data_IF_882224215995
#
_entry.id   IF_882224215995
#
_cell.length_a   1.000
_cell.length_b   1.000
_cell.length_c   1.000
_cell.angle_alpha   90.00
_cell.angle_beta   90.00
_cell.angle_gamma   90.00
#
_symmetry.space_group_name_H-M   'P 1'
#
loop_
_entity.id
_entity.type
_entity.pdbx_description
1 polymer ?
#
# COMPACT_ATOMS: atom_id res chain seq x y z
N UNK A 1 7.24 -13.63 -4.80
CA UNK A 1 7.25 -12.12 -4.77
C UNK A 1 6.80 -11.85 -3.90
N UNK A 2 7.05 -10.54 -2.60
CA UNK A 2 6.49 -9.72 -1.75
C UNK A 2 4.72 -9.65 -2.23
N UNK A 3 4.86 -8.63 -3.44
CA UNK A 3 4.05 -8.45 -4.39
C UNK A 3 2.69 -9.29 -4.64
N UNK A 4 3.10 -10.48 -4.67
CA UNK A 4 2.03 -11.81 -4.52
C UNK A 4 1.10 -12.20 -3.78
N UNK A 5 1.94 -11.98 -2.78
CA UNK A 5 0.93 -11.88 -1.23
C UNK A 5 -0.28 -11.18 -1.19
N UNK A 6 -0.42 -9.85 -1.89
CA UNK A 6 -1.07 -9.02 -1.83
C UNK A 6 -2.91 -9.53 -2.53
N UNK A 7 -3.51 -9.44 -1.85
CA UNK A 7 -5.03 -9.55 -2.49
C UNK A 7 -5.04 -8.36 -4.11
N UNK A 8 -5.25 -9.40 -5.40
CA UNK A 8 -4.62 -9.19 -6.51
C UNK A 8 -5.51 -7.66 -7.12
N UNK A 9 -6.93 -7.22 -6.63
CA UNK A 9 -7.09 -5.42 -6.68
C UNK A 9 -6.19 -4.46 -5.81
N UNK A 10 -5.49 -5.19 -4.89
CA UNK A 10 -4.46 -4.27 -4.23
C UNK A 10 -3.49 -4.57 -5.21
N UNK A 11 -2.86 -5.29 -5.04
CA UNK A 11 -1.54 -5.61 -6.11
C UNK A 11 -1.66 -4.69 -7.34
N UNK A 12 -2.60 -5.19 -8.11
CA UNK A 12 -2.84 -4.24 -9.67
C UNK A 12 -2.32 -2.45 -8.78
N UNK A 13 -3.14 -1.95 -8.09
CA UNK A 13 -3.75 -0.31 -7.90
C UNK A 13 -1.96 -0.48 -7.32
N UNK A 14 -1.49 -0.86 -6.17
CA UNK A 14 0.27 -0.63 -6.09
C UNK A 14 0.75 -0.59 -6.97
N UNK A 15 1.10 -1.86 -7.85
CA UNK A 15 2.35 -2.25 -8.78
C UNK A 15 1.64 -1.18 -9.81
N UNK A 16 0.84 -1.01 -10.42
CA UNK A 16 0.97 0.14 -11.94
C UNK A 16 1.02 1.55 -11.30
N UNK A 17 0.48 2.08 -9.56
CA UNK A 17 0.92 3.52 -9.32
C UNK A 17 2.24 3.70 -9.10
N UNK A 18 3.54 2.34 -8.75
CA UNK A 18 5.22 2.55 -8.63
C UNK A 18 5.55 2.17 -10.05
N UNK A 19 4.85 1.65 -11.21
CA UNK A 19 5.43 1.36 -12.00
C UNK A 19 5.92 0.08 -12.03
N UNK A 20 5.85 -1.12 -10.57
CA UNK A 20 6.90 -2.14 -10.41
C UNK A 20 6.08 -3.45 -11.30
N UNK A 21 5.45 -3.27 -12.65
CA UNK A 21 5.48 -4.18 -13.81
C UNK A 21 6.13 -3.54 -14.78
N UNK A 22 7.05 -2.40 -14.75
CA UNK A 22 8.17 -2.33 -16.13
C UNK A 22 7.26 -1.27 -17.03
N UNK A 23 6.35 -0.56 -16.87
CA UNK A 23 5.82 0.11 -17.36
C UNK A 23 5.85 1.91 -16.13
N UNK A 24 5.70 3.11 -16.64
CA UNK A 24 5.35 4.07 -16.28
C UNK A 24 4.73 4.46 -15.22
N UNK A 25 4.69 4.93 -13.85
CA UNK A 25 4.10 5.32 -12.79
C UNK A 25 2.99 5.75 -13.29
N UNK A 26 1.74 5.17 -12.88
CA UNK A 26 0.64 5.79 -13.40
C UNK A 26 -0.30 6.37 -11.86
N UNK A 27 -1.06 7.67 -12.45
CA UNK A 27 -1.73 8.45 -11.09
C UNK A 27 -2.95 7.95 -10.71
N UNK A 28 -3.44 8.18 -9.79
CA UNK A 28 -5.03 7.78 -8.85
C UNK A 28 -5.75 8.00 -10.49
N UNK A 29 -5.63 8.70 -10.94
CA UNK A 29 -6.63 9.38 -11.77
C UNK A 29 -6.86 8.54 -13.35
N UNK A 30 -5.30 8.36 -13.55
CA UNK A 30 -5.24 7.51 -14.45
C UNK A 30 -5.68 6.29 -14.35
N UNK A 31 -5.36 5.37 -12.19
CA UNK A 31 -5.94 4.01 -12.40
C UNK A 31 -7.54 4.22 -12.33
N UNK A 32 -8.38 5.28 -11.80
CA UNK A 32 -9.67 5.35 -11.81
C UNK A 32 -10.33 5.72 -13.02
N UNK A 33 -9.82 6.05 -13.83
CA UNK A 33 -10.57 5.71 -15.46
C UNK A 33 -10.06 4.53 -15.91
N UNK A 34 -9.12 3.74 -15.24
CA UNK A 34 -8.78 2.40 -16.29
C UNK A 34 -9.96 1.63 -15.88
N UNK A 35 -9.44 1.40 -14.18
CA UNK A 35 -10.80 0.64 -13.47
C UNK A 35 -12.18 1.06 -13.66
N UNK A 36 -12.89 1.99 -14.28
CA UNK A 36 -14.18 2.81 -13.93
C UNK A 36 -14.52 2.71 -12.15
N UNK A 37 -13.69 3.19 -11.83
CA UNK A 37 -13.92 3.71 -9.92
C UNK A 37 -13.15 4.64 -9.57
N UNK A 38 -14.06 5.37 -8.82
CA UNK A 38 -14.01 6.77 -8.34
C UNK A 38 -12.55 6.92 -7.79
N UNK A 39 -12.13 7.83 -7.94
CA UNK A 39 -10.83 8.25 -7.47
C UNK A 39 -10.05 8.48 -5.72
N UNK A 40 -11.50 8.63 -5.30
CA UNK A 40 -11.59 8.25 -3.52
C UNK A 40 -11.38 6.57 -3.77
N UNK A 41 -11.74 5.87 -4.76
CA UNK A 41 -11.70 4.55 -4.28
C UNK A 41 -10.45 3.58 -4.74
N UNK A 42 -9.67 4.14 -5.53
CA UNK A 42 -8.29 3.71 -5.77
C UNK A 42 -7.55 4.69 -4.59
N UNK A 43 -7.37 5.89 -4.02
CA UNK A 43 -6.93 5.89 -3.29
C UNK A 43 -6.85 5.18 -2.37
N UNK A 44 -8.08 5.02 -1.60
CA UNK A 44 -8.68 3.62 -0.78
C UNK A 44 -7.97 2.43 -1.22
N UNK A 45 -7.44 1.81 -1.95
CA UNK A 45 -6.74 0.83 -2.47
C UNK A 45 -5.59 0.92 -2.08
N UNK A 46 -5.03 1.90 -2.84
CA UNK A 46 -3.63 1.97 -2.81
C UNK A 46 -3.33 2.04 -1.02
N UNK A 47 -3.74 2.90 0.01
CA UNK A 47 -3.53 2.99 1.41
C UNK A 47 -3.90 1.28 1.95
N UNK A 48 -5.00 0.88 1.67
CA UNK A 48 -5.11 -0.56 1.59
C UNK A 48 -3.94 -1.17 1.39
N UNK A 49 -3.48 -1.45 0.05
CA UNK A 49 -2.35 -2.07 -0.33
C UNK A 49 -0.79 -1.80 0.79
N UNK A 50 -0.75 -0.41 1.09
CA UNK A 50 0.39 0.26 1.80
C UNK A 50 0.68 -0.37 3.17
N UNK A 51 -0.34 -0.27 3.57
CA UNK A 51 -0.79 -0.94 5.08
C UNK A 51 -0.56 -2.22 5.54
N UNK A 52 -1.36 -2.69 4.55
CA UNK A 52 -0.78 -4.84 4.46
C UNK A 52 0.95 -4.78 4.08
N UNK A 53 1.54 -4.02 3.17
CA UNK A 53 2.81 -4.04 3.33
C UNK A 53 3.46 -3.92 4.36
N UNK A 54 3.16 -2.57 5.28
CA UNK A 54 3.83 -1.95 6.29
C UNK A 54 4.04 -3.44 7.41
N UNK A 55 3.01 -4.01 7.47
CA UNK A 55 2.37 -4.88 8.26
C UNK A 55 4.18 -5.53 8.42
N UNK A 56 4.54 -6.17 10.14
CA UNK A 56 6.07 -6.64 10.30
C UNK A 56 5.93 -8.00 9.51
N UNK A 57 4.87 -8.79 9.56
CA UNK A 57 4.73 -10.17 8.75
C UNK A 57 4.48 -10.23 7.67
N UNK A 58 4.93 -8.87 6.62
CA UNK A 58 4.84 -9.21 5.63
C UNK A 58 6.08 -8.38 4.70
N UNK A 59 6.69 -7.27 5.38
CA UNK A 59 8.02 -6.53 5.35
C UNK A 59 9.26 -6.83 5.66
N UNK A 60 9.41 -7.62 6.69
CA UNK A 60 10.53 -8.14 7.43
C UNK A 60 11.88 -8.21 6.50
N UNK A 61 11.70 -9.03 5.32
CA UNK A 61 12.88 -9.20 4.07
C UNK A 61 12.90 -8.31 4.00
N UNK A 62 12.52 -7.25 3.62
CA UNK A 62 12.60 -6.05 2.39
C UNK A 62 13.06 -5.26 3.85
N UNK A 63 12.61 -5.16 4.96
CA UNK A 63 13.33 -4.19 5.79
C UNK A 63 14.46 -4.59 6.35
N UNK A 64 14.86 -5.91 6.02
CA UNK A 64 16.10 -6.18 6.92
C UNK A 64 17.64 -5.65 5.94
N UNK A 65 17.14 -6.01 4.26
CA UNK A 65 17.48 -5.43 3.25
C UNK A 65 18.03 -4.26 2.93
N UNK A 66 17.41 -3.41 3.63
CA UNK A 66 17.25 -1.59 3.94
C UNK A 66 17.53 -1.48 5.30
N UNK A 67 18.25 -2.43 6.26
CA UNK A 67 18.39 -2.05 7.14
C UNK A 67 17.72 -0.94 8.20
N UNK A 68 16.39 -1.26 8.07
CA UNK A 68 15.28 -1.00 9.07
C UNK A 68 14.06 -1.70 9.25
N UNK A 69 15.06 -2.39 10.01
CA UNK A 69 14.49 -3.56 11.02
C UNK A 69 14.09 -3.41 12.41
N UNK A 70 14.65 -2.33 12.88
CA UNK A 70 14.82 -2.03 14.33
C UNK A 70 13.17 -1.64 14.86
N UNK A 71 13.15 -1.79 16.41
CA UNK A 71 11.87 -1.87 17.33
C UNK A 71 11.21 -0.58 16.66
N UNK A 72 12.12 0.40 16.72
CA UNK A 72 11.14 1.92 16.31
C UNK A 72 10.99 2.14 14.93
N UNK A 73 11.48 1.54 13.92
CA UNK A 73 10.90 1.29 12.43
C UNK A 73 9.05 0.23 12.65
N UNK A 74 9.71 -0.49 13.15
CA UNK A 74 8.05 -1.39 13.72
C UNK A 74 7.03 -0.21 14.11
N UNK A 75 7.27 0.50 15.27
CA UNK A 75 6.41 1.11 15.92
C UNK A 75 5.98 2.49 15.22
N UNK A 76 6.70 3.05 14.27
CA UNK A 76 6.04 3.97 13.12
C UNK A 76 5.28 3.37 12.35
N UNK A 77 5.55 1.99 11.63
CA UNK A 77 4.58 1.39 11.15
C UNK A 77 3.49 1.60 11.14
N UNK A 78 3.33 0.91 12.54
CA UNK A 78 1.92 0.26 13.01
C UNK A 78 1.21 1.31 13.51
N UNK A 79 1.97 2.58 14.04
CA UNK A 79 1.23 4.03 14.11
C UNK A 79 0.44 4.71 12.94
N UNK A 80 1.57 4.00 12.07
CA UNK A 80 0.80 4.63 10.33
C UNK A 80 -0.70 4.45 9.98
N UNK A 81 -0.45 2.51 10.19
CA UNK A 81 -1.55 2.08 10.46
C UNK A 81 -2.58 1.93 11.10
N UNK A 82 -2.40 2.36 12.88
CA UNK A 82 -3.44 2.96 13.53
C UNK A 82 -4.16 4.10 13.27
N UNK A 83 -3.44 5.17 12.71
CA UNK A 83 -3.78 6.65 11.90
C UNK A 83 -4.65 6.23 10.74
N UNK A 84 -4.20 5.73 9.94
CA UNK A 84 -5.01 5.59 8.58
C UNK A 84 -6.59 4.38 9.35
N UNK A 85 -6.61 3.59 10.06
CA UNK A 85 -7.52 3.35 10.74
C UNK A 85 -8.88 4.20 10.95
N UNK A 86 -8.23 4.74 11.80
CA UNK A 86 -8.72 6.05 12.32
C UNK A 86 -9.39 6.77 11.35
N UNK A 87 -9.14 7.45 10.46
CA UNK A 87 -9.34 8.29 9.87
C UNK A 87 -10.46 7.71 8.91
N UNK A 88 -10.28 6.41 8.28
CA UNK A 88 -11.33 5.30 7.81
C UNK A 88 -12.83 5.69 8.85
N UNK A 89 -12.83 5.90 10.24
CA UNK A 89 -14.03 5.67 11.03
C UNK A 89 -14.59 7.14 10.83
N UNK A 90 -13.30 7.93 10.86
CA UNK A 90 -14.49 9.32 10.91
C UNK A 90 -15.31 9.87 9.26
N UNK A 91 -14.99 8.98 8.23
CA UNK A 91 -14.99 9.05 7.14
C UNK A 91 -16.42 8.25 6.71
N UNK A 92 -16.55 7.52 7.60
CA UNK A 92 -17.74 6.32 7.56
C UNK A 92 -19.24 6.97 8.03
#
# INVERSE_FOLDING_TARGET
ALLSRLPDRLRHVVTARYGLDGHPPRSLRQLAAQLALSHERIRQLEQDALAWLRHPAHSLLLRQRLDKNTAADYRHALALNAALRRARRRNR
#
